data_IF_022319084376
#
_entry.id   IF_022319084376
#
_cell.length_a   1.000
_cell.length_b   1.000
_cell.length_c   1.000
_cell.angle_alpha   90.00
_cell.angle_beta   90.00
_cell.angle_gamma   90.00
#
_symmetry.space_group_name_H-M   'P 1'
#
loop_
_entity.id
_entity.type
_entity.pdbx_description
1 polymer ?
#
# COMPACT_ATOMS: atom_id res chain seq x y z
N UNK A 1 8.64 1.72 25.83
CA UNK A 1 7.50 2.25 25.01
C UNK A 1 7.00 1.53 23.71
N UNK A 2 5.65 0.95 23.66
CA UNK A 2 5.34 0.01 22.81
C UNK A 2 4.89 0.63 21.47
N UNK A 3 5.91 -0.22 20.51
CA UNK A 3 5.93 0.34 18.75
C UNK A 3 4.34 0.44 18.82
N UNK A 4 3.95 1.02 17.90
CA UNK A 4 2.32 0.83 17.34
C UNK A 4 2.27 -0.09 16.25
N UNK A 5 1.93 -1.43 16.38
CA UNK A 5 1.86 -2.27 15.26
C UNK A 5 0.57 -1.80 14.37
N UNK A 6 0.95 -1.16 13.28
CA UNK A 6 0.22 -0.62 12.38
C UNK A 6 -0.23 -1.46 11.83
N UNK A 7 -0.79 -2.64 12.17
CA UNK A 7 -1.41 -3.69 10.81
C UNK A 7 -3.04 -3.69 10.04
N UNK A 8 -2.77 -2.83 9.68
CA UNK A 8 -3.63 -2.91 8.39
C UNK A 8 -3.73 -3.98 8.15
N UNK A 9 -4.44 -4.93 8.05
CA UNK A 9 -4.80 -6.17 7.21
C UNK A 9 -4.81 -5.92 5.57
N UNK A 10 -4.16 -6.84 5.06
CA UNK A 10 -4.16 -7.26 3.39
C UNK A 10 -5.62 -7.49 3.25
N UNK A 11 -6.27 -8.09 4.12
CA UNK A 11 -7.85 -8.76 3.44
C UNK A 11 -8.68 -7.21 3.71
N UNK A 12 -8.53 -6.24 4.77
CA UNK A 12 -9.25 -5.15 4.81
C UNK A 12 -8.81 -4.11 3.69
N UNK A 13 -7.85 -4.10 3.24
CA UNK A 13 -7.74 -3.73 1.98
C UNK A 13 -8.09 -4.09 0.65
N UNK A 14 -8.29 -5.00 0.74
CA UNK A 14 -9.10 -5.93 -0.51
C UNK A 14 -10.68 -5.79 -0.42
N UNK A 15 -11.05 -5.95 0.80
CA UNK A 15 -12.49 -5.65 1.03
C UNK A 15 -12.74 -4.09 0.60
N UNK A 16 -12.14 -3.05 1.06
CA UNK A 16 -12.42 -1.57 1.01
C UNK A 16 -12.12 -1.45 -0.20
N UNK A 17 -11.50 -2.32 -1.21
CA UNK A 17 -11.28 -1.92 -2.82
C UNK A 17 -12.33 -2.34 -3.71
N UNK A 18 -13.32 -3.61 -3.01
CA UNK A 18 -14.19 -3.88 -4.13
C UNK A 18 -15.23 -3.30 -3.73
N UNK A 19 -15.50 -3.18 -2.32
CA UNK A 19 -16.26 -2.70 -1.53
C UNK A 19 -16.24 -1.04 -2.66
N UNK A 20 -15.15 -0.29 -2.78
CA UNK A 20 -15.99 1.25 -3.87
C UNK A 20 -16.45 0.88 -4.77
N UNK A 21 -16.00 -0.30 -5.64
CA UNK A 21 -16.03 -0.67 -7.17
C UNK A 21 -18.02 -1.36 -7.41
N UNK A 22 -18.16 -1.77 -6.29
CA UNK A 22 -19.25 -2.45 -6.29
C UNK A 22 -20.42 -1.09 -5.94
N UNK A 23 -20.20 -0.16 -4.97
CA UNK A 23 -21.13 0.89 -4.74
C UNK A 23 -21.22 1.52 -6.44
N UNK A 24 -19.99 1.69 -6.83
CA UNK A 24 -20.49 2.69 -8.35
C UNK A 24 -20.73 2.06 -9.47
N UNK A 25 -20.94 0.34 -9.44
CA UNK A 25 -21.62 -0.49 -10.52
C UNK A 25 -23.12 -0.41 -9.98
N UNK A 26 -23.11 -0.61 -8.70
CA UNK A 26 -24.51 -0.53 -8.31
C UNK A 26 -25.37 0.65 -9.03
N UNK A 27 -24.39 2.15 -8.28
CA UNK A 27 -25.62 3.21 -9.00
C UNK A 27 -25.42 3.31 -10.37
N UNK A 28 -24.48 2.66 -11.02
CA UNK A 28 -24.92 2.99 -12.51
C UNK A 28 -25.85 1.80 -12.95
N UNK A 29 -25.45 0.48 -12.34
CA UNK A 29 -26.89 -0.14 -12.90
C UNK A 29 -27.93 0.57 -12.28
N UNK A 30 -28.73 1.21 -11.20
CA UNK A 30 -29.40 1.96 -10.83
C UNK A 30 -29.93 3.10 -11.46
N UNK A 31 -29.22 3.61 -12.43
CA UNK A 31 -29.14 4.86 -13.51
C UNK A 31 -29.62 4.13 -14.55
N UNK A 32 -29.05 3.16 -15.47
CA UNK A 32 -29.81 2.35 -16.42
C UNK A 32 -31.37 1.62 -16.18
N UNK A 33 -31.71 1.10 -14.91
CA UNK A 33 -32.77 1.16 -14.60
C UNK A 33 -34.10 1.87 -14.78
N UNK A 34 -33.24 3.54 -15.05
CA UNK A 34 -34.36 4.10 -15.64
C UNK A 34 -35.10 5.25 -14.61
N UNK A 35 -34.08 4.91 -13.19
CA UNK A 35 -34.60 6.15 -12.26
C UNK A 35 -34.23 7.30 -12.30
N UNK A 36 -34.76 8.61 -12.37
CA UNK A 36 -34.51 9.76 -13.27
C UNK A 36 -33.82 10.45 -11.95
N UNK A 37 -34.25 9.95 -10.76
CA UNK A 37 -33.32 10.17 -9.44
C UNK A 37 -31.99 9.68 -9.53
N UNK A 38 -31.69 8.59 -10.11
CA UNK A 38 -30.17 7.77 -9.84
C UNK A 38 -29.06 8.84 -10.97
N UNK A 39 -30.15 8.95 -12.44
CA UNK A 39 -29.77 9.97 -13.10
C UNK A 39 -28.89 11.07 -12.92
N UNK A 40 -29.67 11.97 -12.27
CA UNK A 40 -29.30 13.17 -11.94
C UNK A 40 -28.45 13.22 -10.72
N UNK A 41 -28.26 11.67 -10.11
CA UNK A 41 -27.15 11.72 -9.09
C UNK A 41 -25.37 11.06 -9.81
N UNK A 42 -25.79 10.40 -11.30
CA UNK A 42 -24.74 9.95 -12.00
C UNK A 42 -23.86 10.91 -12.19
N UNK A 43 -24.44 12.42 -12.68
CA UNK A 43 -23.24 13.45 -12.77
C UNK A 43 -22.42 13.71 -12.13
N UNK A 44 -22.62 13.75 -10.85
CA UNK A 44 -21.93 14.15 -9.36
C UNK A 44 -20.89 13.06 -9.02
N UNK A 45 -21.74 11.74 -8.84
CA UNK A 45 -21.20 10.50 -8.35
C UNK A 45 -19.97 9.81 -9.01
N UNK A 46 -20.27 10.05 -10.02
CA UNK A 46 -19.33 9.29 -11.69
C UNK A 46 -17.97 10.13 -11.17
N UNK A 47 -17.94 10.93 -11.66
CA UNK A 47 -16.69 11.82 -11.54
C UNK A 47 -16.03 11.75 -10.27
N UNK A 48 -16.78 12.38 -9.13
CA UNK A 48 -15.81 12.07 -7.68
C UNK A 48 -15.63 10.97 -7.40
N UNK A 49 -16.59 9.61 -8.07
CA UNK A 49 -15.81 8.55 -7.67
C UNK A 49 -14.40 7.87 -8.83
N UNK A 50 -14.71 8.99 -9.78
CA UNK A 50 -13.42 8.42 -10.44
C UNK A 50 -11.88 9.07 -9.95
N UNK A 51 -12.79 10.07 -8.93
CA UNK A 51 -11.58 11.00 -8.36
C UNK A 51 -10.91 10.37 -7.52
N UNK A 52 -11.85 10.17 -6.81
CA UNK A 52 -11.74 9.28 -5.27
C UNK A 52 -10.85 8.06 -5.39
N UNK A 53 -10.76 7.49 -6.35
CA UNK A 53 -10.25 6.13 -7.07
C UNK A 53 -8.68 6.60 -8.03
N UNK A 54 -8.55 7.14 -8.41
CA UNK A 54 -7.41 7.63 -9.21
C UNK A 54 -6.70 8.44 -7.63
N UNK A 55 -7.18 9.20 -6.71
CA UNK A 55 -6.31 9.88 -5.90
C UNK A 55 -5.69 8.45 -5.01
N UNK A 56 -6.55 7.27 -4.35
CA UNK A 56 -6.60 6.64 -3.82
C UNK A 56 -5.43 5.73 -4.49
N UNK A 57 -5.60 5.16 -5.86
CA UNK A 57 -4.31 4.44 -6.58
C UNK A 57 -3.33 5.49 -6.75
N UNK A 58 -3.30 6.58 -7.20
CA UNK A 58 -2.39 7.18 -7.24
C UNK A 58 -1.31 7.27 -5.72
N UNK A 59 -2.04 7.32 -4.78
CA UNK A 59 -0.97 7.31 -3.43
C UNK A 59 -0.44 5.89 -2.90
N UNK A 60 -1.19 4.92 -3.65
CA UNK A 60 -0.45 3.97 -3.05
C UNK A 60 0.41 3.60 -4.04
N UNK A 61 0.48 3.98 -5.35
CA UNK A 61 1.54 3.74 -6.04
C UNK A 61 2.64 4.67 -5.68
N UNK A 62 2.51 5.75 -5.04
CA UNK A 62 3.54 6.78 -5.27
C UNK A 62 4.26 6.30 -3.57
N UNK A 63 3.27 5.63 -2.64
CA UNK A 63 3.84 5.79 -1.32
C UNK A 63 4.86 4.17 -1.77
N UNK A 64 3.94 3.14 -2.03
CA UNK A 64 4.87 1.83 -2.71
C UNK A 64 6.16 2.23 -3.47
N UNK A 65 6.13 3.13 -4.06
CA UNK A 65 7.87 3.55 -5.22
C UNK A 65 8.61 4.20 -4.09
N UNK A 66 7.79 4.88 -3.23
CA UNK A 66 9.04 5.77 -2.04
C UNK A 66 9.40 4.59 -1.08
N UNK A 67 8.56 3.56 -0.64
CA UNK A 67 8.84 2.49 0.10
C UNK A 67 10.11 1.89 -0.54
N UNK A 68 10.05 1.59 -2.11
CA UNK A 68 11.03 0.57 -2.56
C UNK A 68 12.56 1.56 -2.78
N UNK A 69 12.15 2.66 -2.96
CA UNK A 69 13.32 3.67 -3.45
C UNK A 69 14.15 3.81 -1.92
N UNK A 70 13.24 3.49 -0.60
CA UNK A 70 14.01 3.73 0.67
C UNK A 70 14.51 2.20 0.90
N UNK A 71 14.25 1.55 0.56
CA UNK A 71 14.64 -0.22 0.45
C UNK A 71 15.94 -0.15 0.05
N UNK A 72 15.79 0.23 -1.20
CA UNK A 72 17.56 0.19 -2.15
C UNK A 72 18.12 1.16 -1.62
N UNK A 73 17.77 2.52 -0.82
CA UNK A 73 18.70 3.20 -0.36
C UNK A 73 19.29 2.62 1.31
N UNK A 74 18.38 2.04 2.08
CA UNK A 74 18.65 0.92 3.07
C UNK A 74 19.76 -0.28 2.54
N UNK A 75 19.85 -0.72 1.48
CA UNK A 75 20.53 -1.87 0.92
C UNK A 75 21.98 -1.37 -0.01
N UNK A 76 21.95 0.14 -0.07
CA UNK A 76 22.96 0.60 -0.45
C UNK A 76 23.70 1.21 0.72
N UNK A 77 23.81 1.10 1.51
CA UNK A 77 24.52 1.33 2.70
C UNK A 77 25.35 0.42 3.32
N UNK A 78 26.20 0.52 3.31
CA UNK A 78 27.44 -0.50 3.41
C UNK A 78 27.46 -1.17 5.18
N UNK A 79 27.07 -2.34 5.32
CA UNK A 79 26.74 -2.65 7.09
C UNK A 79 28.05 -1.97 7.48
N UNK A 80 27.61 -1.05 8.72
CA UNK A 80 28.76 -0.39 9.68
C UNK A 80 29.82 -1.35 10.06
N UNK A 81 31.01 -0.91 9.79
CA UNK A 81 32.23 -1.48 10.65
C UNK A 81 31.81 -2.10 11.70
N UNK A 82 31.80 -3.42 12.25
CA UNK A 82 31.37 -4.08 13.49
C UNK A 82 32.07 -3.56 14.53
N UNK A 83 31.34 -3.16 15.77
CA UNK A 83 31.02 -2.20 16.53
C UNK A 83 33.10 -3.40 17.63
N UNK A 84 33.14 -4.17 17.18
CA UNK A 84 34.18 -5.05 17.55
C UNK A 84 35.45 -5.16 16.32
N UNK A 85 36.62 -5.27 17.47
CA UNK A 85 38.18 -5.51 16.38
C UNK A 85 37.81 -6.51 15.29
N UNK A 86 37.89 -6.77 13.96
CA UNK A 86 37.98 -8.07 13.34
C UNK A 86 39.42 -9.57 14.32
N UNK A 87 39.87 -8.80 14.51
CA UNK A 87 41.41 -9.19 15.27
C UNK A 87 41.05 -9.91 16.59
N UNK A 88 39.61 -9.31 17.29
CA UNK A 88 39.50 -10.03 18.46
C UNK A 88 37.97 -11.14 18.34
N UNK A 89 38.29 -11.96 17.25
CA UNK A 89 36.93 -12.99 16.91
C UNK A 89 38.01 -14.16 17.33
N UNK A 90 37.38 -15.17 17.70
CA UNK A 90 38.01 -16.15 18.18
C UNK A 90 38.07 -17.20 16.78
N UNK A 91 39.40 -17.62 16.46
CA UNK A 91 39.22 -18.38 15.12
C UNK A 91 38.32 -19.68 14.94
N UNK A 92 37.03 -19.78 16.08
CA UNK A 92 35.89 -20.97 16.10
C UNK A 92 35.00 -20.86 15.02
N UNK A 93 34.84 -19.37 14.58
CA UNK A 93 33.41 -19.02 13.83
C UNK A 93 33.56 -19.00 12.27
N UNK A 94 35.00 -19.64 11.75
CA UNK A 94 34.82 -19.58 10.35
C UNK A 94 34.08 -20.65 10.00
N UNK A 95 33.05 -20.30 8.87
CA UNK A 95 31.91 -21.32 8.13
C UNK A 95 31.17 -22.41 8.78
N UNK A 96 29.96 -21.51 9.05
CA UNK A 96 28.64 -22.44 9.07
C UNK A 96 27.63 -21.61 8.00
N UNK A 97 28.01 -22.02 6.71
CA UNK A 97 27.40 -20.86 5.55
C UNK A 97 26.66 -22.56 5.22
N UNK A 98 25.22 -22.53 5.36
CA UNK A 98 24.28 -22.85 4.16
C UNK A 98 22.45 -22.27 4.73
#
# INVERSE_FOLDING_TARGET
>A
MKKPSYRTSKAQLWVSFWFAWSVIVGIVWAGLDGSENAVALANIVIPSMILLIAAMLGIHRFAGAMDFANAQRADSVLPSSPPYNPRDVPAEFSEGSR
#
